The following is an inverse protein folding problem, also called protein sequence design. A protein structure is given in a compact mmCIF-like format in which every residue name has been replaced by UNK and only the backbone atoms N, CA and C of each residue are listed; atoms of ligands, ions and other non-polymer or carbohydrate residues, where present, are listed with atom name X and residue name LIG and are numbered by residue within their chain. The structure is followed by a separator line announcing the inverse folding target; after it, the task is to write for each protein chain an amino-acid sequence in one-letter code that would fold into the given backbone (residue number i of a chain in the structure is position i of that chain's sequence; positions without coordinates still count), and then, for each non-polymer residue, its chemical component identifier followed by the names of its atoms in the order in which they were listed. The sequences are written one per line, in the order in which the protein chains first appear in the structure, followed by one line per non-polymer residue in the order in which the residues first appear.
data_IF_421348365125
#
_entry.id   IF_421348365125
#
_cell.length_a   1.000
_cell.length_b   1.000
_cell.length_c   1.000
_cell.angle_alpha   90.00
_cell.angle_beta   90.00
_cell.angle_gamma   90.00
#
_symmetry.space_group_name_H-M   'P 1'
#
loop_
_entity.id
_entity.type
_entity.pdbx_description
1 polymer ?
#
# COMPACT_ATOMS: atom_id res chain seq x y z
N UNK A 1 -10.89 -44.97 51.74
CA UNK A 1 -9.62 -43.78 51.61
C UNK A 1 -9.06 -44.02 50.42
N UNK A 2 -8.68 -45.48 49.48
CA UNK A 2 -7.98 -45.08 48.30
C UNK A 2 -8.71 -44.35 47.14
N UNK A 3 -10.91 -44.74 47.19
CA UNK A 3 -11.14 -44.14 46.34
C UNK A 3 -11.34 -42.46 46.21
N UNK A 4 -11.08 -41.56 47.07
CA UNK A 4 -11.19 -40.49 47.23
C UNK A 4 -9.70 -39.81 47.26
N UNK A 5 -8.55 -40.35 47.02
CA UNK A 5 -7.64 -40.27 47.12
C UNK A 5 -7.75 -40.07 45.13
N UNK A 6 -7.79 -41.19 44.42
CA UNK A 6 -7.78 -41.11 42.98
C UNK A 6 -8.73 -39.57 42.37
N UNK A 7 -9.90 -39.51 43.62
CA UNK A 7 -10.96 -38.25 42.83
C UNK A 7 -10.05 -37.00 43.25
N UNK A 8 -9.69 -37.07 43.90
CA UNK A 8 -8.50 -35.90 44.18
C UNK A 8 -7.93 -35.21 43.33
N UNK A 9 -7.22 -36.40 43.16
CA UNK A 9 -6.08 -36.41 41.80
C UNK A 9 -6.47 -36.21 40.62
N UNK A 10 -7.59 -36.43 40.23
CA UNK A 10 -8.29 -36.08 39.04
C UNK A 10 -8.81 -34.99 38.82
N UNK A 11 -9.09 -34.94 39.55
CA UNK A 11 -9.90 -33.30 39.58
C UNK A 11 -8.63 -32.21 39.77
N UNK A 12 -7.37 -32.79 40.66
CA UNK A 12 -6.05 -31.38 39.92
C UNK A 12 -5.47 -31.71 38.90
N UNK A 13 -5.54 -33.09 38.08
CA UNK A 13 -5.08 -32.81 36.82
C UNK A 13 -6.43 -32.41 36.06
N UNK A 14 -7.71 -31.90 35.84
CA UNK A 14 -8.54 -31.28 34.66
C UNK A 14 -8.41 -29.79 35.02
N UNK A 15 -7.90 -29.25 36.62
CA UNK A 15 -7.38 -28.20 36.49
C UNK A 15 -6.61 -27.30 35.97
N UNK A 16 -5.58 -28.21 36.49
CA UNK A 16 -4.14 -28.05 35.00
C UNK A 16 -3.84 -28.13 33.86
N UNK A 17 -4.82 -28.85 33.22
CA UNK A 17 -5.36 -28.51 32.08
C UNK A 17 -5.58 -27.50 31.22
N UNK A 18 -7.45 -26.50 32.17
CA UNK A 18 -7.78 -25.74 31.58
C UNK A 18 -6.66 -24.37 31.51
N UNK A 19 -6.06 -24.25 32.34
CA UNK A 19 -4.64 -23.15 32.33
C UNK A 19 -3.95 -23.33 31.04
N UNK A 20 -3.82 -24.92 30.47
CA UNK A 20 -2.88 -24.30 29.18
C UNK A 20 -3.18 -24.29 27.97
N UNK A 21 -4.40 -23.63 27.93
CA UNK A 21 -5.57 -23.12 26.69
C UNK A 21 -5.87 -21.46 26.21
N UNK A 22 -4.70 -20.88 27.09
CA UNK A 22 -4.78 -19.58 26.48
C UNK A 22 -3.67 -19.42 26.07
N UNK A 23 -3.79 -18.77 24.31
CA UNK A 23 -2.99 -19.00 23.68
C UNK A 23 -2.32 -17.50 24.04
N UNK A 24 -0.66 -18.11 24.43
CA UNK A 24 0.39 -17.01 24.83
C UNK A 24 0.23 -15.74 23.44
N UNK A 25 -0.49 -14.63 23.27
CA UNK A 25 -0.40 -13.61 22.85
C UNK A 25 0.99 -13.66 23.18
N UNK A 26 2.42 -13.30 22.24
CA UNK A 26 3.25 -13.38 22.19
C UNK A 26 3.46 -11.72 23.63
N UNK A 27 4.56 -11.48 24.49
CA UNK A 27 4.60 -10.32 25.10
C UNK A 27 5.26 -9.22 24.16
N UNK A 28 4.27 -8.48 23.96
CA UNK A 28 4.91 -7.27 22.96
C UNK A 28 6.12 -6.86 23.85
N UNK A 29 7.24 -6.43 22.98
CA UNK A 29 8.36 -6.14 23.48
C UNK A 29 8.30 -4.47 23.59
N UNK A 30 7.64 -3.91 24.37
CA UNK A 30 7.56 -2.97 24.99
C UNK A 30 8.74 -1.20 24.53
N UNK A 31 9.73 -2.11 24.63
CA UNK A 31 11.23 -1.56 24.37
C UNK A 31 11.37 -1.43 22.75
N UNK A 32 10.34 -1.72 21.57
CA UNK A 32 10.67 -1.59 20.59
C UNK A 32 9.79 -0.34 19.40
N UNK A 33 9.91 -0.21 18.47
CA UNK A 33 9.48 0.31 17.39
C UNK A 33 8.62 -0.59 16.27
N UNK A 34 7.22 -0.26 16.64
CA UNK A 34 6.48 -0.88 15.91
C UNK A 34 6.02 -0.82 13.97
N UNK A 35 6.80 -0.95 12.88
CA UNK A 35 6.50 -0.33 12.11
C UNK A 35 5.43 -1.19 11.49
N UNK A 36 4.61 -0.69 10.72
CA UNK A 36 3.47 -1.45 9.76
C UNK A 36 4.08 -0.96 7.95
N UNK A 37 3.81 -2.55 7.50
CA UNK A 37 3.51 -2.03 6.08
C UNK A 37 2.39 -2.84 5.58
N UNK A 38 1.83 -2.00 4.43
CA UNK A 38 0.53 -2.02 3.76
C UNK A 38 1.21 -2.37 2.24
N UNK A 39 1.05 -3.32 1.15
CA UNK A 39 1.42 -3.32 -0.39
C UNK A 39 0.90 -5.19 -0.59
N UNK A 40 0.66 -4.65 -2.19
CA UNK A 40 0.10 -5.89 -2.83
C UNK A 40 2.15 -6.73 -2.80
N UNK A 41 1.52 -7.68 -2.47
CA UNK A 41 2.34 -8.59 -2.47
C UNK A 41 1.78 -10.26 -3.05
N UNK A 42 0.35 -10.48 -3.67
CA UNK A 42 -0.02 -11.01 -4.73
C UNK A 42 -0.81 -10.07 -5.37
N UNK A 43 -1.26 -10.84 -6.42
CA UNK A 43 -1.92 -10.15 -7.68
C UNK A 43 -1.28 -9.38 -8.77
N UNK A 44 -1.88 -8.38 -9.24
CA UNK A 44 -1.47 -8.05 -10.56
C UNK A 44 -0.19 -7.05 -10.20
N UNK A 45 -0.13 -6.12 -9.27
CA UNK A 45 0.86 -5.26 -8.99
C UNK A 45 1.48 -6.02 -7.69
N UNK A 46 2.23 -6.92 -7.61
CA UNK A 46 2.51 -7.91 -6.65
C UNK A 46 4.23 -7.19 -6.49
N UNK A 47 4.33 -7.57 -7.73
CA UNK A 47 6.24 -6.88 -8.14
C UNK A 47 6.25 -5.62 -7.32
N UNK A 48 5.70 -4.71 -7.43
CA UNK A 48 5.71 -3.74 -6.39
C UNK A 48 5.66 -3.32 -5.20
N UNK A 49 4.77 -4.29 -4.82
CA UNK A 49 4.86 -4.22 -2.99
C UNK A 49 5.55 -5.53 -3.01
N UNK A 50 6.07 -6.41 -3.06
CA UNK A 50 7.26 -7.19 -3.14
C UNK A 50 8.73 -6.04 -3.06
N UNK A 51 8.61 -5.32 -3.55
CA UNK A 51 9.87 -4.90 -4.04
C UNK A 51 9.65 -3.90 -2.99
N UNK A 52 8.81 -3.44 -2.18
CA UNK A 52 8.46 -2.43 -1.48
C UNK A 52 9.11 -3.05 0.21
N UNK A 53 8.60 -4.24 0.39
CA UNK A 53 8.48 -5.10 1.37
C UNK A 53 10.03 -5.29 1.74
N UNK A 54 10.64 -5.94 0.82
CA UNK A 54 12.22 -6.51 0.56
C UNK A 54 12.91 -5.17 0.54
N UNK A 55 12.80 -4.26 0.13
CA UNK A 55 13.55 -2.52 0.64
C UNK A 55 13.64 -2.45 1.87
N UNK A 56 12.44 -2.38 2.70
CA UNK A 56 12.00 -1.95 4.05
C UNK A 56 12.56 -3.40 4.82
N UNK A 57 12.76 -4.56 4.55
CA UNK A 57 13.03 -5.73 5.48
C UNK A 57 14.40 -5.15 5.58
N UNK A 58 15.33 -5.17 4.13
CA UNK A 58 16.50 -4.70 4.15
C UNK A 58 17.16 -3.57 5.17
N UNK A 59 16.61 -2.34 5.26
CA UNK A 59 16.45 -1.21 6.14
C UNK A 59 15.91 -1.51 7.55
N UNK A 60 15.23 -2.15 8.25
CA UNK A 60 15.03 -2.89 9.04
C UNK A 60 16.14 -3.91 9.56
N UNK A 61 16.65 -4.45 9.19
CA UNK A 61 17.94 -5.38 9.30
C UNK A 61 19.07 -4.73 10.01
N UNK A 62 19.47 -3.67 8.62
CA UNK A 62 20.42 -2.91 8.78
C UNK A 62 20.48 -1.66 10.45
N UNK A 63 19.71 -1.31 10.38
CA UNK A 63 19.25 -0.63 11.56
C UNK A 63 19.27 -1.49 12.54
N UNK A 64 18.59 -2.52 13.03
CA UNK A 64 18.66 -3.65 14.03
C UNK A 64 20.20 -3.93 14.29
N UNK A 65 20.84 -4.04 13.34
CA UNK A 65 22.26 -4.76 13.26
C UNK A 65 23.09 -3.87 13.70
N UNK A 66 23.14 -2.41 13.60
CA UNK A 66 23.29 -1.34 14.01
C UNK A 66 23.14 -0.82 15.89
N UNK A 67 22.36 -1.54 16.27
CA UNK A 67 21.72 -1.80 17.28
C UNK A 67 20.36 -1.24 17.94
N UNK A 68 19.72 -0.72 16.54
CA UNK A 68 18.22 -0.37 16.79
C UNK A 68 18.47 1.23 16.46
N UNK A 69 17.10 2.08 16.58
CA UNK A 69 16.80 3.36 16.91
C UNK A 69 17.05 4.15 18.42
N UNK A 70 18.40 4.32 18.66
CA UNK A 70 18.33 4.87 20.21
C UNK A 70 18.42 3.75 20.99
N UNK A 71 18.96 2.64 21.02
CA UNK A 71 18.90 1.23 21.14
C UNK A 71 17.47 0.52 21.17
N UNK A 72 16.51 0.44 20.63
CA UNK A 72 15.50 -0.27 20.13
C UNK A 72 15.18 -0.79 19.38
N UNK A 73 14.81 -1.79 18.96
CA UNK A 73 14.78 -2.26 17.85
C UNK A 73 13.45 -2.18 17.18
N UNK A 74 13.78 -2.41 15.98
CA UNK A 74 12.73 -2.15 15.10
C UNK A 74 12.17 -3.17 14.98
N UNK A 75 10.41 -3.80 15.04
CA UNK A 75 9.74 -4.93 14.90
C UNK A 75 9.10 -4.33 13.80
N UNK A 76 9.00 -5.51 12.64
CA UNK A 76 8.30 -4.65 11.32
C UNK A 76 7.07 -5.98 10.51
N UNK A 77 6.28 -5.72 10.30
CA UNK A 77 5.05 -6.42 9.44
C UNK A 77 4.53 -5.68 8.53
N UNK A 78 4.50 -6.68 7.68
CA UNK A 78 3.86 -6.57 6.13
C UNK A 78 2.80 -7.09 6.44
N UNK A 79 1.49 -6.44 5.52
CA UNK A 79 0.39 -7.15 5.43
C UNK A 79 0.17 -7.37 3.83
N UNK A 80 -0.21 -7.89 3.07
CA UNK A 80 -0.83 -7.68 1.42
C UNK A 80 -1.71 -7.35 1.52
N UNK A 81 -2.51 -6.49 0.82
CA UNK A 81 -3.37 -5.65 0.50
C UNK A 81 -4.13 -5.68 -1.38
N UNK A 82 -3.27 -6.74 -1.52
CA UNK A 82 -3.14 -7.60 -3.15
C UNK A 82 -4.01 -6.61 -4.33
N UNK A 83 -3.76 -4.59 -4.06
CA UNK A 83 -4.45 -3.92 -5.05
C UNK A 83 -5.60 -3.79 -4.37
N UNK A 84 -5.99 -4.06 -3.36
CA UNK A 84 -7.87 -3.60 -3.14
C UNK A 84 -8.18 -3.29 -1.93
N UNK A 85 -9.03 -1.48 -1.94
CA UNK A 85 -8.79 -0.52 -1.01
C UNK A 85 -9.62 -1.26 0.04
N UNK A 86 -10.78 -2.55 0.64
CA UNK A 86 -11.06 -2.74 1.50
C UNK A 86 -9.97 -4.03 2.17
N UNK A 87 -9.22 -4.89 1.37
CA UNK A 87 -8.09 -4.94 2.08
C UNK A 87 -7.23 -4.36 2.32
N UNK A 88 -6.70 -3.09 1.86
CA UNK A 88 -6.00 -2.63 2.79
C UNK A 88 -6.58 -1.92 4.20
N UNK A 89 -7.81 -1.66 4.07
CA UNK A 89 -8.66 -0.99 5.09
C UNK A 89 -8.35 -1.97 6.82
N UNK A 90 -8.98 -3.55 6.10
CA UNK A 90 -8.54 -4.72 7.11
C UNK A 90 -7.00 -4.60 7.08
N UNK A 91 -6.46 -4.59 6.70
CA UNK A 91 -4.96 -4.96 6.92
C UNK A 91 -4.05 -3.67 7.40
N UNK A 92 -4.62 -2.21 7.74
CA UNK A 92 -4.18 -1.37 8.40
C UNK A 92 -5.20 -1.56 9.71
N UNK A 93 -6.02 -2.20 10.04
CA UNK A 93 -6.99 -2.38 11.69
C UNK A 93 -6.32 -3.43 11.76
N UNK A 94 -5.78 -4.60 11.46
CA UNK A 94 -4.77 -5.65 11.55
C UNK A 94 -3.50 -4.82 12.44
N UNK A 95 -2.85 -4.42 11.79
CA UNK A 95 -1.82 -3.64 12.02
C UNK A 95 -1.40 -2.91 13.65
N UNK A 96 -2.67 -2.06 13.38
CA UNK A 96 -3.22 -1.23 14.55
C UNK A 96 -3.76 -2.25 15.97
N UNK A 97 -4.00 -3.20 15.76
CA UNK A 97 -3.93 -4.12 16.74
C UNK A 97 -2.73 -4.63 16.84
N UNK A 98 -1.80 -5.01 15.99
CA UNK A 98 -0.68 -5.60 16.39
C UNK A 98 0.20 -4.16 17.15
N UNK A 99 -0.34 -3.12 17.13
CA UNK A 99 0.10 -2.22 17.92
C UNK A 99 1.12 -1.71 17.17
N UNK A 100 0.89 -1.38 15.53
CA UNK A 100 1.89 -0.25 14.84
C UNK A 100 1.57 1.09 15.60
N UNK A 101 3.02 1.61 15.45
CA UNK A 101 3.31 3.06 15.70
C UNK A 101 3.63 3.65 14.57
N UNK A 102 3.67 3.32 13.29
CA UNK A 102 4.10 4.21 11.79
C UNK A 102 3.89 3.19 11.00
N UNK A 103 3.32 3.61 9.77
CA UNK A 103 2.33 3.00 8.54
C UNK A 103 3.67 3.45 7.61
N UNK A 104 3.88 2.35 6.83
CA UNK A 104 4.68 2.09 5.94
C UNK A 104 3.80 2.06 4.97
N UNK A 105 3.13 2.92 4.07
CA UNK A 105 2.45 2.05 2.75
C UNK A 105 0.89 3.21 2.39
N UNK A 106 -0.37 3.18 2.31
CA UNK A 106 0.52 1.33 1.02
C UNK A 106 1.28 1.72 -0.31
N UNK A 107 1.14 0.70 -1.02
CA UNK A 107 2.22 1.13 -2.14
C UNK A 107 1.85 1.20 -3.46
N UNK A 108 0.14 1.34 -3.54
CA UNK A 108 -0.77 1.50 -4.75
C UNK A 108 -1.68 2.51 -4.52
N UNK A 109 -2.05 3.49 -5.70
CA UNK A 109 -3.15 5.18 -5.21
C UNK A 109 -4.31 4.49 -4.44
N UNK A 110 -5.45 3.43 -5.01
CA UNK A 110 -6.56 3.09 -5.05
C UNK A 110 -6.55 2.88 -3.07
N UNK A 111 -5.61 1.84 -3.05
CA UNK A 111 -5.73 1.13 -1.08
C UNK A 111 -5.25 2.99 0.10
N UNK A 112 -4.35 3.50 -0.92
CA UNK A 112 -3.49 4.33 -0.14
C UNK A 112 -4.29 5.77 0.49
N UNK A 113 -5.26 6.05 -0.90
CA UNK A 113 -6.64 6.61 -0.74
C UNK A 113 -7.46 6.45 0.48
N UNK A 114 -7.67 5.30 0.43
CA UNK A 114 -9.00 4.54 1.75
C UNK A 114 -8.10 4.46 2.95
N UNK A 115 -6.90 4.31 2.95
CA UNK A 115 -6.44 4.04 4.43
C UNK A 115 -5.95 5.39 5.16
N UNK A 116 -5.65 6.95 4.08
CA UNK A 116 -5.68 7.73 4.47
C UNK A 116 -6.15 8.65 5.70
N UNK A 117 -7.61 8.21 5.30
CA UNK A 117 -9.03 8.65 6.21
C UNK A 117 -8.51 7.97 6.98
N UNK A 118 -8.63 6.65 7.46
CA UNK A 118 -8.03 5.79 8.55
C UNK A 118 -6.95 6.08 9.06
N UNK A 119 -6.17 6.45 8.76
CA UNK A 119 -4.74 6.86 9.36
C UNK A 119 -4.64 8.49 10.29
N UNK A 120 -5.39 9.37 9.31
CA UNK A 120 -5.97 10.38 9.47
C UNK A 120 -6.84 10.87 10.77
N UNK A 121 -7.85 9.65 10.82
CA UNK A 121 -8.97 9.42 12.21
C UNK A 121 -8.18 9.15 13.55
N UNK A 122 -7.10 8.61 13.22
CA UNK A 122 -6.27 7.79 13.98
C UNK A 122 -5.32 8.60 14.84
N UNK A 123 -4.78 10.03 13.89
CA UNK A 123 -3.69 10.18 13.61
C UNK A 123 -2.42 9.58 13.71
N UNK A 124 -2.42 8.61 13.13
CA UNK A 124 -1.05 7.76 12.64
C UNK A 124 -0.10 8.77 11.53
N UNK A 125 1.28 8.45 11.80
CA UNK A 125 1.95 9.06 10.94
C UNK A 125 1.85 7.97 9.59
N UNK A 126 2.02 8.47 8.50
CA UNK A 126 1.92 7.56 7.94
C UNK A 126 2.86 8.19 6.59
N UNK A 127 3.66 7.19 5.53
CA UNK A 127 4.46 7.81 4.15
C UNK A 127 4.31 6.30 3.09
N UNK A 128 4.41 7.17 2.43
CA UNK A 128 4.10 6.04 1.01
C UNK A 128 4.96 5.72 -0.06
N UNK A 129 5.27 4.86 -0.14
CA UNK A 129 7.23 4.67 -1.00
C UNK A 129 6.70 5.06 -2.50
N UNK A 130 5.47 4.67 -2.76
CA UNK A 130 5.22 5.10 -4.31
C UNK A 130 3.61 5.41 -5.10
N UNK A 131 2.48 5.41 -4.01
CA UNK A 131 1.07 5.79 -4.10
C UNK A 131 1.01 7.26 -4.54
N UNK A 132 1.01 7.74 -5.58
CA UNK A 132 1.34 8.80 -6.34
C UNK A 132 0.04 9.85 -6.89
N UNK A 133 -1.28 9.47 -6.14
CA UNK A 133 -2.04 10.49 -6.65
C UNK A 133 -1.90 11.59 -5.45
N UNK A 134 -2.85 12.93 -5.38
CA UNK A 134 -2.44 13.87 -4.81
C UNK A 134 -3.66 13.81 -3.51
N UNK A 135 -4.75 12.65 -3.70
CA UNK A 135 -5.11 12.38 -2.90
C UNK A 135 -4.87 11.76 -1.77
N UNK A 136 -3.91 10.52 -2.03
CA UNK A 136 -3.18 10.25 -0.55
C UNK A 136 -2.65 11.17 0.53
N UNK A 137 -2.32 12.69 -0.03
CA UNK A 137 -1.73 13.73 0.87
C UNK A 137 -2.94 14.52 1.36
N UNK A 138 -3.74 14.40 0.64
CA UNK A 138 -5.08 15.09 1.54
C UNK A 138 -4.65 15.51 3.25
N UNK A 139 -4.44 14.77 3.62
CA UNK A 139 -4.38 14.89 5.28
C UNK A 139 -2.62 14.88 5.77
N UNK A 140 -2.95 15.96 6.91
CA UNK A 140 -1.17 16.47 7.40
C UNK A 140 -0.64 15.48 7.84
N UNK A 141 -1.50 14.18 8.34
CA UNK A 141 -0.32 13.17 8.94
C UNK A 141 -0.04 11.95 7.37
N UNK A 142 -0.02 12.25 6.52
CA UNK A 142 0.27 11.31 5.24
C UNK A 142 1.45 11.68 4.62
N UNK A 143 2.52 11.41 4.08
CA UNK A 143 3.79 12.02 3.45
C UNK A 143 3.75 11.12 2.32
N UNK A 144 4.52 11.50 1.19
CA UNK A 144 4.61 10.34 0.02
C UNK A 144 5.94 10.87 -0.73
N UNK A 145 7.06 9.83 -1.13
CA UNK A 145 7.95 9.86 -1.16
C UNK A 145 8.29 9.97 -2.58
N UNK A 146 7.04 9.59 -3.84
CA UNK A 146 7.38 9.52 -5.32
C UNK A 146 7.07 10.69 -5.69
N UNK A 147 7.14 10.83 -6.53
CA UNK A 147 6.37 12.03 -7.27
C UNK A 147 5.02 12.09 -7.77
N UNK A 148 4.41 13.13 -7.54
CA UNK A 148 2.28 12.88 -8.53
C UNK A 148 1.68 13.11 -9.57
N UNK A 149 1.16 11.78 -9.96
CA UNK A 149 0.00 11.80 -11.00
C UNK A 149 0.26 12.77 -11.51
N UNK A 150 -0.54 14.37 -11.12
CA UNK A 150 -0.24 15.72 -11.92
C UNK A 150 1.26 15.34 -12.59
N UNK A 151 2.18 15.46 -11.64
CA UNK A 151 3.50 15.84 -12.27
C UNK A 151 4.01 15.28 -13.59
N UNK A 152 3.57 13.62 -13.67
CA UNK A 152 3.93 12.47 -14.17
C UNK A 152 3.57 13.12 -15.75
N UNK A 153 1.92 13.27 -15.83
CA UNK A 153 0.93 13.49 -16.62
C UNK A 153 1.40 15.08 -17.33
N UNK A 154 1.58 15.90 -16.71
CA UNK A 154 2.66 17.10 -17.27
C UNK A 154 3.61 17.20 -18.23
N UNK A 155 4.95 16.49 -16.95
CA UNK A 155 6.17 16.11 -17.65
C UNK A 155 5.94 15.10 -18.85
N UNK A 156 5.39 14.22 -19.13
CA UNK A 156 5.07 13.80 -20.23
C UNK A 156 4.93 14.48 -21.42
N UNK A 157 3.85 14.92 -21.47
CA UNK A 157 3.23 15.70 -22.35
C UNK A 157 4.41 16.93 -23.05
N UNK A 158 4.93 17.63 -21.55
CA UNK A 158 6.16 18.40 -22.22
C UNK A 158 7.54 17.59 -22.56
N UNK A 159 7.44 16.76 -22.49
CA UNK A 159 8.70 16.01 -23.16
C UNK A 159 8.55 15.66 -24.02
N UNK A 160 7.05 14.88 -24.70
CA UNK A 160 6.71 15.07 -26.20
C UNK A 160 6.95 16.55 -26.83
N UNK A 161 6.47 17.20 -26.51
CA UNK A 161 6.15 18.82 -27.30
C UNK A 161 7.67 19.38 -27.17
N UNK A 162 8.69 19.20 -26.26
CA UNK A 162 9.68 20.20 -26.47
C UNK A 162 10.79 19.41 -27.36
N UNK A 163 10.88 17.86 -27.52
CA UNK A 163 11.30 17.15 -28.17
C UNK A 163 10.65 16.93 -29.26
N UNK A 164 9.72 17.51 -30.01
CA UNK A 164 8.81 16.88 -31.23
C UNK A 164 8.78 15.41 -31.43
N UNK A 165 8.29 14.53 -30.91
CA UNK A 165 8.72 13.19 -30.73
C UNK A 165 7.58 12.98 -31.43
N UNK A 166 6.41 13.32 -31.62
CA UNK A 166 4.73 13.05 -32.15
C UNK A 166 3.54 14.51 -32.40
N UNK A 167 3.57 14.40 -33.56
CA UNK A 167 2.49 15.72 -34.36
C UNK A 167 1.12 15.36 -33.80
N UNK A 168 0.99 14.09 -33.55
CA UNK A 168 -0.81 12.77 -33.12
C UNK A 168 -0.35 12.45 -31.80
N UNK A 169 -0.98 12.15 -30.62
CA UNK A 169 -1.32 11.20 -29.90
C UNK A 169 -2.59 11.07 -29.81
N UNK A 170 -2.27 9.80 -29.33
CA UNK A 170 -3.62 8.75 -28.76
C UNK A 170 -3.24 8.16 -27.54
N UNK A 171 -4.49 8.41 -26.58
CA UNK A 171 -3.93 7.59 -25.47
C UNK A 171 -4.89 6.44 -25.33
N UNK A 172 -4.22 5.70 -24.02
CA UNK A 172 -5.20 4.32 -23.79
C UNK A 172 -4.97 4.52 -22.27
N UNK A 173 -6.17 4.75 -21.31
CA UNK A 173 -5.97 4.94 -19.96
C UNK A 173 -7.08 4.04 -18.87
N UNK A 174 -6.48 3.50 -18.11
CA UNK A 174 -7.80 3.05 -16.97
C UNK A 174 -8.17 3.80 -16.26
N UNK A 175 -10.05 3.77 -16.91
CA UNK A 175 -11.07 4.97 -16.19
C UNK A 175 -11.29 4.41 -14.70
N UNK A 176 -10.65 3.37 -14.22
CA UNK A 176 -11.47 3.12 -13.17
C UNK A 176 -10.20 2.73 -12.02
N UNK A 177 -9.06 2.93 -12.30
CA UNK A 177 -7.82 3.18 -11.19
C UNK A 177 -7.84 5.01 -11.31
N UNK A 178 -7.71 5.72 -10.21
CA UNK A 178 -6.88 6.82 -9.66
C UNK A 178 -6.04 7.31 -10.09
N UNK A 179 -4.45 6.66 -10.25
CA UNK A 179 -3.61 6.63 -10.92
C UNK A 179 -3.62 6.75 -12.39
N UNK A 180 -3.82 5.98 -12.83
CA UNK A 180 -3.97 6.24 -14.44
C UNK A 180 -5.06 7.25 -15.02
N UNK A 181 -6.01 7.59 -14.29
CA UNK A 181 -7.29 8.90 -14.85
C UNK A 181 -6.83 9.76 -14.60
N UNK A 182 -5.30 9.67 -13.61
CA UNK A 182 -5.06 11.32 -12.76
C UNK A 182 -3.76 11.74 -13.81
N UNK A 183 -3.29 10.56 -14.41
CA UNK A 183 -2.00 11.12 -15.30
C UNK A 183 -2.48 11.67 -16.55
N UNK A 184 -3.70 10.84 -17.08
CA UNK A 184 -4.45 10.88 -18.10
C UNK A 184 -4.49 12.75 -18.33
N UNK A 185 -5.77 12.58 -17.12
CA UNK A 185 -6.23 13.98 -17.36
C UNK A 185 -5.10 15.15 -17.32
N UNK A 186 -3.96 15.14 -16.68
CA UNK A 186 -3.04 16.20 -16.60
C UNK A 186 -2.47 16.28 -17.87
N UNK A 187 -2.39 15.15 -18.20
CA UNK A 187 -1.45 14.96 -20.17
C UNK A 187 -2.90 15.36 -20.71
N UNK A 188 -3.34 15.55 -20.48
CA UNK A 188 -4.65 16.21 -21.62
C UNK A 188 -4.66 17.74 -21.61
N UNK A 189 -4.38 17.87 -20.06
CA UNK A 189 -4.27 19.45 -20.17
C UNK A 189 -2.76 20.23 -20.41
N UNK A 190 -2.25 19.64 -20.42
CA UNK A 190 -0.59 19.93 -20.31
C UNK A 190 -0.73 19.80 -21.79
N UNK A 191 -1.02 19.10 -22.83
CA UNK A 191 -1.34 18.69 -24.78
C UNK A 191 -1.39 20.14 -24.58
N UNK A 192 -2.82 21.01 -24.85
CA UNK A 192 -2.85 22.20 -24.98
C UNK A 192 -2.18 23.18 -25.19
N UNK A 193 -0.65 23.11 -24.32
CA UNK A 193 0.09 24.39 -24.54
C UNK A 193 1.39 23.34 -25.05
N UNK A 194 0.91 22.71 -25.61
CA UNK A 194 1.96 21.86 -26.59
C UNK A 194 2.16 21.52 -28.39
N UNK A 195 2.79 21.50 -29.08
CA UNK A 195 3.21 21.67 -30.06
C UNK A 195 2.41 20.09 -31.04
N UNK A 196 1.85 19.60 -30.47
CA UNK A 196 0.85 17.63 -31.06
C UNK A 196 -0.37 18.10 -30.53
N UNK A 197 -1.30 17.54 -31.16
CA UNK A 197 -2.68 16.71 -31.12
C UNK A 197 -3.14 15.54 -30.19
N UNK A 198 -3.91 15.60 -29.57
CA UNK A 198 -4.60 14.21 -29.11
C UNK A 198 -5.83 14.34 -29.70
N UNK A 199 -5.59 12.72 -30.76
CA UNK A 199 -6.61 12.56 -31.48
C UNK A 199 -7.42 11.65 -31.18
N UNK A 200 -7.08 10.86 -29.74
CA UNK A 200 -8.14 9.79 -29.20
C UNK A 200 -7.54 9.74 -27.48
N UNK A 201 -8.49 9.89 -26.86
CA UNK A 201 -8.20 9.22 -25.63
C UNK A 201 -9.31 8.27 -25.78
N UNK A 202 -9.02 7.00 -25.42
CA UNK A 202 -9.80 5.57 -25.46
C UNK A 202 -9.89 5.16 -23.60
N UNK A 203 -10.77 4.81 -23.21
CA UNK A 203 -10.89 4.20 -21.47
C UNK A 203 -11.03 2.86 -21.83
N UNK A 204 -10.10 2.07 -20.82
CA UNK A 204 -10.36 1.20 -20.20
C UNK A 204 -10.78 0.75 -19.02
N UNK A 205 -11.50 -0.77 -18.36
CA UNK A 205 -11.41 -0.62 -17.35
C UNK A 205 -10.52 -1.80 -16.70
N UNK A 206 -10.54 -2.02 -15.41
CA UNK A 206 -10.09 -2.90 -14.44
C UNK A 206 -10.57 -4.75 -15.25
N UNK A 207 -11.63 -4.77 -15.31
CA UNK A 207 -12.16 -6.17 -15.75
C UNK A 207 -11.59 -6.17 -17.36
N UNK A 208 -11.98 -5.35 -18.14
CA UNK A 208 -11.47 -5.62 -19.65
C UNK A 208 -10.35 -5.14 -20.02
N UNK A 209 -9.05 -5.66 -19.37
CA UNK A 209 -7.36 -5.36 -19.69
C UNK A 209 -6.96 -6.04 -20.55
N UNK A 210 -7.79 -7.10 -20.97
CA UNK A 210 -6.56 -8.31 -21.57
C UNK A 210 -6.64 -8.04 -23.30
N UNK A 211 -7.87 -7.53 -23.95
CA UNK A 211 -8.46 -6.73 -25.33
C UNK A 211 -8.83 -5.72 -25.63
N UNK A 212 -7.97 -4.58 -26.15
CA UNK A 212 -7.99 -3.39 -26.86
C UNK A 212 -7.95 -3.07 -27.80
N UNK A 213 -8.55 -4.14 -28.80
CA UNK A 213 -8.95 -3.87 -30.19
C UNK A 213 -9.73 -2.88 -30.38
N UNK A 214 -11.31 -2.97 -29.71
CA UNK A 214 -12.05 -1.76 -29.54
C UNK A 214 -11.34 -0.47 -29.70
N UNK A 215 -10.45 0.14 -28.98
CA UNK A 215 -9.90 1.39 -28.67
C UNK A 215 -9.10 1.45 -29.52
N UNK A 216 -7.76 0.68 -30.19
CA UNK A 216 -7.63 0.47 -31.47
C UNK A 216 -7.69 0.67 -32.74
N UNK A 217 -9.01 0.20 -32.47
CA UNK A 217 -9.82 0.73 -34.14
C UNK A 217 -10.11 2.16 -34.01
N UNK A 218 -10.37 2.88 -33.03
CA UNK A 218 -10.56 4.66 -32.87
C UNK A 218 -9.79 5.10 -33.26
N UNK A 219 -8.21 4.82 -32.69
CA UNK A 219 -7.08 5.14 -32.65
C UNK A 219 -6.65 5.38 -34.36
N UNK A 220 -7.19 4.38 -35.12
CA UNK A 220 -6.86 4.06 -36.15
C UNK A 220 -7.45 5.43 -37.54
#
# INVERSE_FOLDING_TARGET
MKKKIVSVILVAAMAVGCLAGCGSKEAKNEDAFYIGGIGPVTGDAAIYGTAVQNGAQIAVDEINEAGGINGHQIEYNFQDDQGDPEKAANAYNTLKDWGMQVLMGTVTTGPCVSVADLTAADNMFQITPSASSTDVIKNDNVFQVCFTDPAQGTKSAQYIGENNLAKKVAIIYNSSDIYSSGIEAKFVEEAANQNFEIVSAEAFTADNKTDFSVQLKKIK
#
